data_IF_958056342289
#
_entry.id   IF_958056342289
#
_cell.length_a   1.000
_cell.length_b   1.000
_cell.length_c   1.000
_cell.angle_alpha   90.00
_cell.angle_beta   90.00
_cell.angle_gamma   90.00
#
_symmetry.space_group_name_H-M   'P 1'
#
loop_
_entity.id
_entity.type
_entity.pdbx_description
1 polymer ?
#
# COMPACT_ATOMS: atom_id res chain seq x y z
N UNK A 1 -21.17 41.98 -42.24
CA UNK A 1 -19.92 41.13 -41.54
C UNK A 1 -20.44 40.49 -41.00
N UNK A 2 -20.52 39.17 -41.01
CA UNK A 2 -20.97 38.27 -39.57
C UNK A 2 -19.57 38.14 -38.88
N UNK A 3 -19.49 37.94 -37.94
CA UNK A 3 -18.56 37.37 -37.13
C UNK A 3 -18.48 36.10 -36.19
N UNK A 4 -18.09 35.33 -37.13
CA UNK A 4 -18.25 33.57 -36.57
C UNK A 4 -17.93 33.22 -34.80
N UNK A 5 -18.66 32.41 -34.03
CA UNK A 5 -18.59 31.95 -33.13
C UNK A 5 -17.09 31.21 -32.97
N UNK A 6 -16.26 32.33 -32.17
CA UNK A 6 -15.05 31.33 -31.56
C UNK A 6 -14.54 30.26 -30.73
N UNK A 7 -14.54 29.08 -31.61
CA UNK A 7 -14.28 28.07 -31.08
C UNK A 7 -12.69 28.30 -29.88
N UNK A 8 -13.34 27.80 -28.36
CA UNK A 8 -12.58 28.02 -27.50
C UNK A 8 -11.68 26.65 -27.64
N UNK A 9 -10.34 27.04 -27.95
CA UNK A 9 -9.36 25.91 -27.58
C UNK A 9 -9.78 25.12 -26.45
N UNK A 10 -10.45 23.57 -26.75
CA UNK A 10 -9.98 22.96 -25.60
C UNK A 10 -8.39 23.07 -24.84
N UNK A 11 -8.44 23.34 -23.71
CA UNK A 11 -7.05 23.49 -22.74
C UNK A 11 -7.39 22.11 -22.26
N UNK A 12 -6.08 21.13 -22.78
CA UNK A 12 -5.32 20.47 -22.46
C UNK A 12 -6.27 19.97 -20.82
N UNK A 13 -7.11 19.25 -20.28
CA UNK A 13 -7.04 18.78 -19.19
C UNK A 13 -6.12 19.02 -18.10
N UNK A 14 -5.95 19.60 -17.52
CA UNK A 14 -4.60 18.89 -16.66
C UNK A 14 -4.79 17.27 -15.33
N UNK A 15 -6.02 16.78 -16.00
CA UNK A 15 -6.66 15.65 -15.59
C UNK A 15 -4.99 14.74 -16.52
N UNK A 16 -4.52 15.05 -17.67
CA UNK A 16 -3.09 14.18 -17.99
C UNK A 16 -1.95 14.52 -17.41
N UNK A 17 -2.41 15.54 -16.83
CA UNK A 17 -0.69 15.63 -15.54
C UNK A 17 -0.56 15.03 -14.79
N UNK A 18 -0.27 13.79 -14.54
CA UNK A 18 0.72 12.47 -13.90
C UNK A 18 -0.75 12.33 -12.75
N UNK A 19 -0.70 11.11 -13.60
CA UNK A 19 -1.36 10.03 -12.69
C UNK A 19 0.00 9.77 -11.80
N UNK A 20 -0.42 10.13 -10.47
CA UNK A 20 0.97 10.33 -10.04
C UNK A 20 0.95 8.85 -9.19
N UNK A 21 1.93 7.84 -9.62
CA UNK A 21 2.59 7.19 -9.48
C UNK A 21 3.62 6.78 -8.42
N UNK A 22 2.92 6.13 -7.04
CA UNK A 22 4.06 5.98 -6.12
C UNK A 22 4.95 4.80 -6.22
N UNK A 23 6.11 5.23 -5.85
CA UNK A 23 6.45 4.30 -5.33
C UNK A 23 7.22 3.97 -3.70
N UNK A 24 6.41 2.56 -3.56
CA UNK A 24 6.95 2.14 -2.30
C UNK A 24 7.59 1.03 -2.25
N UNK A 25 8.28 1.07 -0.92
CA UNK A 25 9.09 -0.61 -0.51
C UNK A 25 8.95 -1.14 0.82
N UNK A 26 8.12 -2.18 1.06
CA UNK A 26 8.80 -3.02 2.06
C UNK A 26 9.30 -4.39 2.06
N UNK A 27 9.88 -4.37 3.55
CA UNK A 27 10.77 -5.95 4.02
C UNK A 27 9.75 -6.87 4.01
N UNK A 28 10.34 -7.95 3.65
CA UNK A 28 9.49 -9.55 3.83
C UNK A 28 9.01 -9.60 5.18
N UNK A 29 9.97 -8.72 6.19
CA UNK A 29 9.88 -9.45 7.15
C UNK A 29 8.45 -8.25 8.31
N UNK A 30 8.15 -7.57 7.20
CA UNK A 30 6.41 -7.09 7.50
C UNK A 30 5.23 -7.54 7.40
N UNK A 31 5.43 -8.32 6.48
CA UNK A 31 4.64 -9.28 5.78
C UNK A 31 4.62 -10.56 6.70
N UNK A 32 5.38 -11.35 7.19
CA UNK A 32 5.56 -12.49 7.86
C UNK A 32 5.82 -12.53 9.50
N UNK A 33 5.59 -11.30 10.01
CA UNK A 33 5.76 -10.74 11.30
C UNK A 33 6.99 -11.19 12.10
N UNK A 34 8.10 -11.59 11.41
CA UNK A 34 9.11 -12.25 11.85
C UNK A 34 10.61 -11.64 11.05
N UNK A 35 11.68 -11.21 12.25
CA UNK A 35 12.86 -10.80 11.48
C UNK A 35 13.96 -12.17 11.37
N UNK A 36 13.34 -13.09 11.99
CA UNK A 36 14.06 -14.39 11.60
C UNK A 36 14.58 -14.79 10.28
N UNK A 37 15.47 -15.26 9.40
CA UNK A 37 15.51 -15.48 8.21
C UNK A 37 14.36 -16.67 8.14
N UNK A 38 13.96 -16.72 6.45
CA UNK A 38 13.20 -18.02 6.13
C UNK A 38 13.73 -19.05 5.68
N UNK A 39 13.43 -20.18 6.26
CA UNK A 39 14.10 -21.53 5.31
C UNK A 39 13.37 -21.94 4.76
N UNK A 40 13.88 -22.26 3.71
CA UNK A 40 13.65 -23.36 2.37
C UNK A 40 13.71 -24.32 2.70
N UNK A 41 13.56 -25.75 3.30
CA UNK A 41 14.52 -26.94 3.55
C UNK A 41 13.64 -27.79 2.32
N UNK A 42 14.75 -28.21 1.73
CA UNK A 42 14.57 -29.61 0.89
C UNK A 42 14.85 -28.97 -0.46
N UNK A 43 14.46 -30.55 -1.23
CA UNK A 43 14.96 -29.89 -2.64
C UNK A 43 14.06 -29.38 -3.58
N UNK A 44 12.46 -29.49 -3.10
CA UNK A 44 11.18 -28.72 -3.92
C UNK A 44 10.50 -27.83 -3.00
N UNK A 45 10.94 -27.44 -2.13
CA UNK A 45 9.88 -26.48 -1.08
C UNK A 45 10.35 -25.22 -1.83
N UNK A 46 8.97 -24.07 -0.96
CA UNK A 46 8.96 -23.22 -0.92
C UNK A 46 8.38 -22.29 0.48
N UNK A 47 8.42 -21.36 -0.37
CA UNK A 47 7.61 -20.21 0.99
C UNK A 47 6.91 -19.79 0.25
N UNK A 48 5.43 -19.44 0.97
CA UNK A 48 4.51 -18.34 0.69
C UNK A 48 4.28 -17.08 1.42
N UNK A 49 4.28 -16.31 0.82
CA UNK A 49 4.03 -14.66 1.19
C UNK A 49 2.60 -13.96 1.39
N UNK A 50 1.99 -14.13 1.55
CA UNK A 50 0.81 -13.10 1.82
C UNK A 50 1.01 -11.74 1.34
N UNK A 51 0.72 -11.02 0.35
CA UNK A 51 1.10 -9.49 0.27
C UNK A 51 -0.19 -9.04 -0.17
N UNK A 52 -1.06 -8.48 1.54
CA UNK A 52 -2.42 -7.24 1.28
C UNK A 52 -1.99 -5.77 0.33
N UNK A 53 -3.23 -5.14 0.39
CA UNK A 53 -3.28 -4.23 -0.44
C UNK A 53 -4.20 -3.80 0.38
N UNK A 54 -4.26 -2.38 0.40
CA UNK A 54 -6.01 -1.79 0.15
C UNK A 54 -6.76 -1.35 -0.95
N UNK A 55 -7.84 -1.35 -0.49
CA UNK A 55 -8.76 -1.83 -1.52
C UNK A 55 -8.82 -0.19 -2.45
N UNK A 56 -8.06 0.57 -1.89
CA UNK A 56 -7.71 1.87 -2.81
C UNK A 56 -6.99 2.17 -3.52
N UNK A 57 -6.13 0.77 -3.61
CA UNK A 57 -4.76 0.49 -4.47
C UNK A 57 -4.93 0.18 -5.28
N UNK A 58 -3.96 0.82 -6.58
CA UNK A 58 -4.49 -0.04 -7.95
C UNK A 58 -2.54 -0.49 -8.11
N UNK A 59 -2.49 -1.29 -8.28
CA UNK A 59 -0.82 -2.18 -8.43
C UNK A 59 -0.35 -1.86 -9.85
N UNK A 60 0.17 -0.99 -10.43
CA UNK A 60 0.68 -0.99 -11.53
C UNK A 60 1.99 -1.73 -12.44
N UNK A 61 2.85 -2.22 -10.76
CA UNK A 61 3.88 -2.95 -10.83
C UNK A 61 4.83 -2.95 -9.93
N UNK A 62 5.81 -3.39 -10.03
CA UNK A 62 7.13 -3.68 -8.85
C UNK A 62 8.61 -4.67 -9.05
N UNK A 63 8.83 -4.73 -7.76
CA UNK A 63 10.09 -5.39 -8.10
C UNK A 63 10.21 -6.10 -7.00
N UNK A 64 10.34 -6.73 -6.58
CA UNK A 64 10.72 -8.07 -5.62
C UNK A 64 12.37 -8.16 -5.43
N UNK A 65 12.76 -8.03 -4.55
CA UNK A 65 14.28 -8.41 -3.89
C UNK A 65 14.58 -9.40 -3.45
N UNK A 66 15.38 -10.41 -3.26
CA UNK A 66 15.03 -11.60 -2.55
C UNK A 66 16.68 -12.00 -2.01
N UNK A 67 17.20 -11.84 -0.70
CA UNK A 67 18.79 -11.57 -0.05
C UNK A 67 18.91 -13.13 -0.02
N UNK A 68 19.65 -14.28 -0.18
CA UNK A 68 19.49 -15.23 0.25
C UNK A 68 20.87 -15.86 0.66
N UNK A 69 21.00 -17.01 2.08
CA UNK A 69 21.83 -17.14 2.22
C UNK A 69 21.96 -19.20 2.33
N UNK A 70 23.01 -19.82 1.27
CA UNK A 70 22.74 -21.38 0.94
C UNK A 70 23.98 -22.24 2.08
N UNK A 71 22.79 -23.19 2.70
CA UNK A 71 24.17 -24.14 3.37
C UNK A 71 25.33 -24.66 1.83
N UNK A 72 26.53 -24.58 2.27
CA UNK A 72 27.94 -25.01 1.63
C UNK A 72 27.57 -26.53 1.41
N UNK A 73 27.63 -26.18 -0.06
CA UNK A 73 27.37 -27.84 -1.33
C UNK A 73 28.48 -28.43 -1.62
N UNK A 74 28.52 -29.48 -1.99
CA UNK A 74 29.25 -30.02 -3.61
C UNK A 74 29.04 -29.46 -4.37
N UNK A 75 30.13 -29.07 -5.40
CA UNK A 75 30.39 -28.26 -6.55
C UNK A 75 29.77 -28.91 -7.95
N UNK A 76 29.46 -29.87 -7.80
CA UNK A 76 28.74 -30.67 -8.88
C UNK A 76 26.92 -30.42 -8.68
N UNK A 77 26.73 -29.54 -7.36
CA UNK A 77 25.51 -29.29 -7.19
C UNK A 77 24.98 -28.03 -7.52
N UNK A 78 23.72 -27.93 -8.49
CA UNK A 78 22.93 -26.56 -8.57
C UNK A 78 21.86 -26.68 -8.40
N UNK A 79 21.51 -25.46 -7.95
CA UNK A 79 20.04 -24.86 -7.69
C UNK A 79 19.95 -23.90 -8.17
N UNK A 80 18.50 -23.96 -8.08
CA UNK A 80 17.61 -23.05 -9.05
C UNK A 80 16.69 -22.35 -7.87
N UNK A 81 16.46 -20.79 -7.87
CA UNK A 81 15.66 -20.17 -7.10
C UNK A 81 14.61 -19.49 -7.70
N UNK A 82 13.67 -20.12 -7.50
CA UNK A 82 12.16 -19.79 -8.18
C UNK A 82 11.65 -18.15 -7.57
N UNK A 83 11.21 -17.03 -8.59
CA UNK A 83 10.37 -16.35 -7.55
C UNK A 83 8.78 -16.43 -9.03
N UNK A 84 7.38 -16.38 -7.92
CA UNK A 84 6.54 -16.43 -8.56
C UNK A 84 5.26 -15.15 -7.77
N UNK A 85 4.80 -14.28 -9.01
CA UNK A 85 3.61 -13.95 -7.80
C UNK A 85 2.50 -13.89 -8.72
N UNK A 86 1.35 -14.57 -7.73
CA UNK A 86 0.16 -15.08 -8.20
C UNK A 86 0.40 -16.12 -9.26
N UNK A 87 1.18 -16.94 -8.66
CA UNK A 87 1.16 -18.29 -9.29
C UNK A 87 1.99 -18.15 -10.84
N UNK A 88 2.58 -16.99 -11.38
CA UNK A 88 4.08 -16.57 -12.10
C UNK A 88 4.86 -16.88 -12.17
N UNK A 89 5.61 -17.50 -12.72
CA UNK A 89 7.09 -17.23 -12.56
C UNK A 89 7.92 -16.08 -13.04
N UNK A 90 8.02 -14.95 -11.98
CA UNK A 90 8.18 -13.59 -12.43
C UNK A 90 10.38 -13.54 -12.57
N UNK A 91 10.92 -14.75 -11.99
CA UNK A 91 12.37 -14.44 -12.04
C UNK A 91 13.01 -16.17 -11.85
N UNK A 92 14.04 -16.72 -12.44
CA UNK A 92 14.39 -17.95 -12.24
C UNK A 92 16.04 -17.45 -12.17
N UNK A 93 16.85 -18.18 -10.96
CA UNK A 93 17.79 -17.53 -10.93
C UNK A 93 18.94 -19.09 -10.13
N UNK A 94 19.59 -19.32 -11.29
CA UNK A 94 20.87 -20.66 -11.27
C UNK A 94 21.83 -20.18 -9.56
N UNK A 95 21.55 -20.65 -8.95
CA UNK A 95 22.64 -20.57 -7.88
C UNK A 95 23.94 -21.38 -8.18
N UNK A 96 25.22 -21.00 -8.19
CA UNK A 96 26.35 -21.55 -8.04
C UNK A 96 26.88 -22.69 -6.57
N UNK A 97 27.39 -23.86 -6.43
CA UNK A 97 27.69 -23.89 -4.98
C UNK A 97 28.82 -22.97 -4.68
N UNK A 98 29.33 -22.36 -5.55
CA UNK A 98 30.74 -21.28 -4.65
C UNK A 98 29.64 -20.11 -4.25
N UNK A 99 28.28 -19.37 -4.56
CA UNK A 99 27.64 -18.53 -4.89
C UNK A 99 26.87 -18.67 -3.31
N UNK A 100 27.31 -19.09 -2.59
CA UNK A 100 26.50 -19.40 -1.02
C UNK A 100 25.67 -17.74 -0.44
N UNK A 101 25.99 -17.04 -0.63
CA UNK A 101 25.24 -15.20 -0.74
C UNK A 101 25.18 -14.59 -1.56
N UNK A 102 23.52 -14.84 -2.43
CA UNK A 102 23.35 -13.79 -3.87
C UNK A 102 22.17 -12.87 -3.51
N UNK A 103 21.88 -12.47 -4.49
CA UNK A 103 20.71 -11.18 -4.69
C UNK A 103 19.86 -11.91 -5.82
N UNK A 104 18.65 -11.79 -5.76
CA UNK A 104 17.72 -12.00 -6.92
C UNK A 104 16.95 -11.08 -6.94
N UNK A 105 16.53 -10.00 -8.08
CA UNK A 105 15.78 -9.38 -8.18
C UNK A 105 14.34 -9.71 -9.57
N UNK A 106 13.14 -9.47 -9.54
CA UNK A 106 12.50 -10.03 -10.37
C UNK A 106 11.60 -8.59 -10.49
N UNK A 107 11.11 -8.22 -11.63
CA UNK A 107 10.02 -7.67 -11.83
C UNK A 107 9.04 -8.42 -12.11
N UNK A 108 7.84 -7.46 -11.35
CA UNK A 108 6.46 -8.22 -11.62
C UNK A 108 5.44 -6.84 -12.58
N UNK A 109 4.71 -7.53 -13.36
CA UNK A 109 3.40 -6.43 -13.48
C UNK A 109 2.55 -6.48 -12.65
N UNK A 110 1.44 -5.36 -12.52
CA UNK A 110 0.11 -5.15 -11.68
C UNK A 110 -1.20 -6.03 -12.41
N UNK A 111 -1.81 -6.15 -11.39
CA UNK A 111 -3.01 -6.90 -12.28
C UNK A 111 -4.30 -5.95 -12.51
N UNK A 112 -4.77 -5.91 -13.63
CA UNK A 112 -5.67 -5.35 -13.62
C UNK A 112 -7.52 -5.00 -12.62
N UNK A 113 -7.38 -6.58 -12.60
CA UNK A 113 -8.74 -6.39 -11.33
C UNK A 113 -7.88 -6.10 -10.03
N UNK A 114 -8.72 -5.28 -9.14
CA UNK A 114 -8.40 -5.15 -7.65
C UNK A 114 -8.37 -6.68 -6.85
N UNK A 115 -7.17 -7.15 -6.44
CA UNK A 115 -7.16 -8.19 -5.32
C UNK A 115 -6.44 -7.73 -4.02
N UNK A 116 -7.55 -7.99 -2.93
CA UNK A 116 -6.72 -7.87 -1.79
C UNK A 116 -5.82 -8.40 -1.50
N UNK A 117 -5.60 -9.32 -1.74
CA UNK A 117 -3.76 -10.06 -1.26
C UNK A 117 -3.50 -10.77 -2.62
N UNK A 118 -2.13 -10.33 -2.81
CA UNK A 118 -1.49 -11.19 -3.81
C UNK A 118 -0.65 -12.41 -3.06
N UNK A 119 0.48 -13.07 -4.14
CA UNK A 119 1.06 -14.48 -3.65
C UNK A 119 2.45 -14.23 -3.91
N UNK A 120 3.30 -13.80 -3.23
CA UNK A 120 4.48 -13.98 -3.67
C UNK A 120 4.79 -15.29 -3.30
N UNK A 121 5.93 -16.17 -4.12
CA UNK A 121 6.07 -17.53 -3.76
C UNK A 121 7.48 -17.60 -4.15
N UNK A 122 8.33 -18.42 -2.85
CA UNK A 122 9.80 -18.08 -3.32
C UNK A 122 10.23 -19.57 -3.22
N UNK A 123 10.61 -20.21 -4.06
CA UNK A 123 11.04 -21.89 -4.10
C UNK A 123 12.18 -22.64 -4.59
N UNK A 124 13.10 -22.76 -3.67
CA UNK A 124 14.40 -23.53 -4.13
C UNK A 124 14.00 -24.95 -4.69
N UNK A 125 14.74 -25.49 -5.96
CA UNK A 125 14.73 -26.36 -6.63
C UNK A 125 16.04 -26.87 -6.65
N UNK A 126 16.57 -27.86 -7.17
CA UNK A 126 18.11 -29.11 -7.03
C UNK A 126 18.07 -29.93 -7.03
N UNK A 127 19.27 -29.71 -8.31
CA UNK A 127 19.58 -30.86 -8.98
C UNK A 127 21.10 -31.37 -8.74
N UNK A 128 21.22 -32.52 -8.54
CA UNK A 128 22.21 -33.04 -7.88
C UNK A 128 22.28 -34.40 -7.65
N UNK A 129 23.22 -35.04 -7.86
CA UNK A 129 23.19 -36.56 -7.46
C UNK A 129 23.23 -36.82 -6.26
N UNK A 130 22.30 -37.44 -5.27
CA UNK A 130 22.99 -37.58 -3.80
C UNK A 130 23.67 -38.71 -3.61
N UNK A 131 25.49 -38.43 -3.35
CA UNK A 131 26.12 -39.46 -3.09
C UNK A 131 25.78 -39.35 -1.48
N UNK A 132 26.10 -40.96 -0.99
CA UNK A 132 26.22 -41.25 0.02
C UNK A 132 26.90 -40.45 1.28
N UNK A 133 25.95 -40.25 2.43
CA UNK A 133 25.54 -39.92 3.50
C UNK A 133 25.61 -37.97 3.09
N UNK A 134 24.57 -37.60 2.33
CA UNK A 134 23.68 -36.33 2.37
C UNK A 134 22.46 -36.56 2.54
N UNK A 135 22.00 -36.48 3.80
CA UNK A 135 20.59 -36.34 4.31
C UNK A 135 20.05 -34.85 3.13
N UNK A 136 18.38 -35.30 2.76
CA UNK A 136 17.35 -34.81 1.83
C UNK A 136 17.43 -33.38 2.89
N UNK A 137 17.27 -33.52 4.23
CA UNK A 137 16.93 -32.27 4.83
C UNK A 137 18.09 -31.60 5.11
N UNK A 138 19.55 -31.77 4.50
CA UNK A 138 20.82 -30.82 4.84
C UNK A 138 20.83 -29.77 3.47
N UNK A 139 19.69 -29.56 2.79
CA UNK A 139 19.55 -28.58 1.97
C UNK A 139 18.70 -27.61 2.48
N UNK A 140 19.38 -26.83 2.63
CA UNK A 140 18.82 -25.18 3.52
C UNK A 140 19.38 -24.26 2.50
N UNK A 141 18.46 -23.29 2.35
CA UNK A 141 18.34 -21.55 1.65
C UNK A 141 17.41 -21.11 2.59
N UNK A 142 18.52 -20.37 3.03
CA UNK A 142 17.58 -19.32 4.04
C UNK A 142 17.36 -17.53 3.31
N UNK A 143 16.64 -17.46 3.34
CA UNK A 143 16.24 -16.35 3.18
C UNK A 143 16.15 -14.81 3.77
N UNK A 144 17.03 -13.70 3.65
CA UNK A 144 17.02 -12.54 5.16
C UNK A 144 15.68 -12.13 4.88
N UNK A 145 14.65 -12.11 5.54
CA UNK A 145 13.36 -11.42 5.62
C UNK A 145 13.28 -9.66 5.80
N UNK A 146 14.56 -9.37 5.99
CA UNK A 146 15.05 -8.31 6.82
C UNK A 146 15.11 -7.18 5.55
N UNK A 147 15.84 -8.03 5.07
CA UNK A 147 17.05 -7.69 4.08
C UNK A 147 16.18 -7.45 2.67
N UNK A 148 15.41 -8.10 2.35
CA UNK A 148 14.81 -8.67 1.31
C UNK A 148 13.36 -7.87 1.02
N UNK A 149 12.96 -7.24 0.19
CA UNK A 149 11.67 -6.46 -0.05
C UNK A 149 11.32 -6.83 -1.38
N UNK A 150 9.97 -6.11 -1.12
CA UNK A 150 9.01 -6.07 -2.60
C UNK A 150 8.52 -3.98 -2.42
N UNK A 151 9.13 -3.86 -3.98
CA UNK A 151 8.99 -2.41 -4.33
C UNK A 151 7.77 -2.50 -5.10
N UNK A 152 6.38 -1.39 -4.67
CA UNK A 152 5.17 -1.40 -5.76
C UNK A 152 5.70 -0.01 -6.45
N UNK A 153 4.97 -0.36 -7.55
CA UNK A 153 4.53 0.85 -8.06
C UNK A 153 2.94 0.85 -8.19
N UNK A 154 2.42 2.23 -7.53
CA UNK A 154 0.72 1.93 -7.62
C UNK A 154 0.08 3.66 -7.69
N UNK A 155 -0.69 3.47 -7.85
CA UNK A 155 -1.96 5.05 -7.75
C UNK A 155 -2.83 4.40 -7.00
N UNK A 156 -3.74 5.54 -6.13
CA UNK A 156 -4.71 5.78 -5.78
C UNK A 156 -5.96 5.61 -6.66
N UNK A 157 -6.79 4.34 -6.62
CA UNK A 157 -8.69 4.48 -6.91
C UNK A 157 -9.56 6.19 -6.74
N UNK A 158 -9.90 6.69 -7.35
CA UNK A 158 -10.91 7.50 -7.51
C UNK A 158 -11.81 6.57 -6.25
N UNK A 159 -12.68 7.24 -5.24
CA UNK A 159 -13.49 7.24 -4.42
C UNK A 159 -14.69 7.17 -4.66
N UNK A 160 -15.86 6.36 -4.29
CA UNK A 160 -17.22 6.82 -3.92
C UNK A 160 -17.47 6.39 -2.78
N UNK A 161 -17.07 6.96 -1.75
CA UNK A 161 -17.22 6.80 -0.22
C UNK A 161 -18.40 6.22 0.02
N UNK A 162 -18.53 5.31 1.22
CA UNK A 162 -19.68 4.85 1.78
C UNK A 162 -19.58 5.21 3.41
N UNK A 163 -20.33 5.32 4.92
CA UNK A 163 -20.24 5.24 5.49
C UNK A 163 -19.56 3.63 5.96
N UNK A 164 -20.02 3.10 6.10
CA UNK A 164 -19.80 1.27 5.89
C UNK A 164 -18.90 1.12 5.48
N UNK A 165 -18.37 1.80 4.72
CA UNK A 165 -17.11 1.25 4.26
C UNK A 165 -15.89 1.94 4.72
N UNK A 166 -16.20 2.68 5.73
CA UNK A 166 -15.19 3.57 6.26
C UNK A 166 -13.84 2.81 6.99
N UNK A 167 -13.89 1.85 7.48
CA UNK A 167 -12.72 0.56 7.46
C UNK A 167 -12.24 0.75 7.04
N UNK A 168 -12.42 0.22 5.52
CA UNK A 168 -11.88 0.06 4.07
C UNK A 168 -10.92 1.51 3.50
N UNK A 169 -11.64 2.37 3.79
CA UNK A 169 -10.86 3.60 3.15
C UNK A 169 -9.91 3.87 4.40
N UNK A 170 -10.12 3.83 5.85
CA UNK A 170 -8.57 3.70 6.59
C UNK A 170 -8.08 2.42 7.03
N UNK A 171 -7.20 2.18 6.30
CA UNK A 171 -7.13 0.73 5.99
C UNK A 171 -5.71 0.10 6.44
N UNK A 172 -5.24 -0.92 7.79
CA UNK A 172 -3.71 -0.96 7.72
C UNK A 172 -2.77 -1.58 6.38
N UNK A 173 -3.64 -2.37 5.51
CA UNK A 173 -3.10 -2.45 4.32
C UNK A 173 -2.52 -1.83 3.17
N UNK A 174 -3.08 -0.39 3.27
CA UNK A 174 -2.23 0.69 2.74
C UNK A 174 -0.85 0.68 2.53
N UNK A 175 -0.55 0.63 1.41
CA UNK A 175 1.19 0.94 1.86
C UNK A 175 2.27 1.82 1.83
N UNK A 176 1.68 2.96 1.43
CA UNK A 176 2.56 4.19 2.24
C UNK A 176 2.14 4.64 3.78
N UNK A 177 3.20 5.87 3.80
CA UNK A 177 2.33 6.66 5.21
C UNK A 177 1.47 6.82 5.31
N UNK A 178 0.44 6.41 6.06
CA UNK A 178 -1.09 6.92 6.15
C UNK A 178 -1.01 8.56 6.88
N UNK A 179 -1.49 9.43 6.52
CA UNK A 179 -1.99 10.97 7.01
C UNK A 179 -3.58 11.17 7.32
N UNK A 180 -3.98 11.50 8.37
CA UNK A 180 -5.45 12.14 8.39
C UNK A 180 -5.44 13.61 8.65
N UNK A 181 -6.00 14.17 8.10
CA UNK A 181 -6.18 15.53 8.51
C UNK A 181 -7.23 15.77 9.26
N UNK A 182 -7.40 16.46 10.23
CA UNK A 182 -8.55 16.97 10.81
C UNK A 182 -8.68 18.39 10.69
N UNK A 183 -9.95 18.70 10.47
CA UNK A 183 -10.22 20.15 10.05
C UNK A 183 -11.22 20.20 11.23
N UNK A 184 -11.23 21.65 11.91
CA UNK A 184 -11.81 21.94 12.79
C UNK A 184 -11.91 23.45 13.01
N UNK A 185 -13.31 24.25 12.74
CA UNK A 185 -13.47 25.23 12.48
C UNK A 185 -14.21 26.25 13.84
N UNK A 186 -13.94 27.32 14.22
CA UNK A 186 -13.05 28.44 14.05
C UNK A 186 -12.00 28.27 14.42
N UNK A 187 -10.88 28.00 13.59
CA UNK A 187 -8.75 28.36 13.98
C UNK A 187 -8.94 29.59 15.12
N UNK A 188 -9.34 30.10 15.19
CA UNK A 188 -9.50 31.24 16.90
C UNK A 188 -10.37 31.14 17.59
N UNK A 189 -10.24 29.89 18.09
CA UNK A 189 -11.48 29.17 19.16
C UNK A 189 -11.79 27.65 19.14
N UNK A 190 -10.64 26.82 18.98
CA UNK A 190 -10.88 25.72 19.19
C UNK A 190 -11.60 25.56 20.48
N UNK A 191 -12.54 25.14 20.47
CA UNK A 191 -13.07 24.80 22.12
C UNK A 191 -12.99 23.22 22.17
N UNK A 192 -12.75 23.05 23.70
CA UNK A 192 -12.50 21.89 24.52
C UNK A 192 -13.51 20.65 23.14
N UNK A 193 -14.66 20.56 23.06
CA UNK A 193 -15.46 19.49 22.30
C UNK A 193 -14.52 19.31 20.66
N UNK A 194 -14.16 20.27 19.87
CA UNK A 194 -13.08 20.14 19.07
C UNK A 194 -12.04 18.69 19.17
N UNK A 195 -10.93 19.56 20.48
CA UNK A 195 -10.26 18.53 20.71
C UNK A 195 -10.72 17.19 21.37
N UNK A 196 -12.22 17.21 22.01
CA UNK A 196 -12.69 15.42 22.16
C UNK A 196 -13.05 15.03 21.16
N UNK A 197 -13.79 15.65 20.25
CA UNK A 197 -14.08 14.31 19.09
C UNK A 197 -12.57 14.45 18.07
N UNK A 198 -11.70 15.40 18.09
CA UNK A 198 -10.78 15.19 16.92
C UNK A 198 -9.79 14.00 17.67
N UNK A 199 -9.58 13.62 18.95
CA UNK A 199 -8.93 12.96 20.32
C UNK A 199 -10.06 11.37 19.23
N UNK A 200 -10.96 11.51 19.83
CA UNK A 200 -11.92 10.41 19.05
C UNK A 200 -11.73 9.92 17.97
N UNK A 201 -11.61 10.52 17.19
CA UNK A 201 -10.90 10.14 15.73
C UNK A 201 -9.83 10.13 15.28
N UNK A 202 -9.06 10.73 15.62
CA UNK A 202 -8.06 10.00 15.76
C UNK A 202 -7.34 8.91 16.44
N UNK A 203 -8.02 8.21 17.61
CA UNK A 203 -7.95 6.74 18.34
C UNK A 203 -8.44 6.35 17.26
N UNK A 204 -9.98 6.31 17.23
CA UNK A 204 -10.41 5.40 15.80
C UNK A 204 -9.69 5.48 14.50
N UNK A 205 -8.99 6.15 14.08
CA UNK A 205 -8.28 5.86 13.18
C UNK A 205 -7.03 5.40 13.18
N UNK A 206 -6.44 5.45 14.58
CA UNK A 206 -4.92 4.40 15.00
C UNK A 206 -5.21 2.88 15.23
N UNK A 207 -7.02 2.59 15.85
CA UNK A 207 -6.92 0.62 15.58
C UNK A 207 -7.14 0.75 14.39
N UNK A 208 -8.19 1.55 13.63
CA UNK A 208 -8.09 0.67 11.87
C UNK A 208 -6.75 0.83 11.03
N UNK A 209 -5.95 0.93 11.74
CA UNK A 209 -4.27 1.70 11.02
C UNK A 209 -3.52 0.27 11.46
N UNK A 210 -4.37 -0.84 12.21
CA UNK A 210 -3.85 -1.99 13.36
C UNK A 210 -2.05 -1.51 13.59
N UNK A 211 -1.65 -0.21 14.45
CA UNK A 211 -0.88 -0.08 15.06
C UNK A 211 0.53 0.38 13.80
N UNK A 212 0.15 0.37 13.01
CA UNK A 212 0.89 1.06 11.77
C UNK A 212 1.02 2.80 12.06
N UNK A 213 2.19 3.32 11.71
CA UNK A 213 2.45 4.51 11.26
C UNK A 213 1.59 5.68 11.14
N UNK A 214 0.55 6.10 11.66
CA UNK A 214 -0.55 7.24 11.50
C UNK A 214 -0.42 8.39 12.11
N UNK A 215 -0.06 9.51 10.89
CA UNK A 215 -0.01 10.67 11.14
C UNK A 215 -1.41 11.57 10.96
N UNK A 216 -1.50 12.58 12.07
CA UNK A 216 -2.47 13.21 12.32
C UNK A 216 -2.03 14.58 12.02
N UNK A 217 -2.79 15.43 11.27
CA UNK A 217 -2.69 16.70 11.18
C UNK A 217 -3.81 17.72 11.58
N UNK A 218 -3.52 18.41 12.19
CA UNK A 218 -4.62 19.72 12.66
C UNK A 218 -4.54 20.44 11.33
N UNK A 219 -5.64 20.94 10.82
CA UNK A 219 -5.86 21.92 9.68
C UNK A 219 -7.41 22.81 9.99
N UNK A 220 -6.93 23.85 9.12
CA UNK A 220 -8.21 24.98 9.14
C UNK A 220 -9.08 25.20 7.74
N UNK A 221 -8.33 24.36 6.53
CA UNK A 221 -8.48 24.40 5.55
C UNK A 221 -8.40 23.23 4.74
N UNK A 222 -9.20 23.02 3.73
CA UNK A 222 -8.93 21.88 3.00
C UNK A 222 -7.87 21.82 2.21
N UNK A 223 -7.12 20.21 2.71
CA UNK A 223 -6.08 20.28 1.82
C UNK A 223 -6.08 19.28 0.57
N UNK A 224 -5.15 19.51 -0.51
CA UNK A 224 -5.31 18.45 -1.56
C UNK A 224 -4.41 17.26 -1.10
N UNK A 225 -4.70 16.28 -1.66
CA UNK A 225 -4.08 15.22 -1.50
C UNK A 225 -4.13 14.15 -0.29
N UNK A 226 -4.85 14.65 0.86
CA UNK A 226 -5.54 13.86 2.13
C UNK A 226 -6.49 13.50 2.32
N UNK A 227 -6.96 12.42 3.10
CA UNK A 227 -8.16 12.13 3.75
C UNK A 227 -8.57 12.99 4.86
N UNK A 228 -9.55 13.27 4.82
CA UNK A 228 -10.15 14.69 5.68
C UNK A 228 -10.91 14.29 6.68
N UNK A 229 -11.50 14.86 8.10
CA UNK A 229 -12.36 14.50 8.81
C UNK A 229 -12.88 16.10 9.23
N UNK A 230 -13.87 17.06 8.82
CA UNK A 230 -14.35 17.98 9.07
C UNK A 230 -15.29 17.63 10.60
N UNK A 231 -14.94 18.77 11.23
CA UNK A 231 -15.79 18.56 12.72
C UNK A 231 -16.35 19.47 13.11
N UNK A 232 -17.78 20.10 13.19
CA UNK A 232 -17.99 21.26 13.75
C UNK A 232 -19.61 21.90 13.17
N UNK A 233 -19.71 22.38 13.54
CA UNK A 233 -21.51 23.30 13.02
C UNK A 233 -21.37 23.71 11.88
N UNK A 234 -23.02 23.48 10.83
CA UNK A 234 -23.00 24.23 9.55
C UNK A 234 -22.12 25.34 9.51
N UNK A 235 -22.50 26.33 10.56
CA UNK A 235 -22.15 27.60 10.57
C UNK A 235 -20.79 27.94 10.34
N UNK A 236 -19.55 27.23 11.74
CA UNK A 236 -18.38 27.14 11.43
C UNK A 236 -18.16 26.42 10.05
N UNK A 237 -18.28 25.32 9.29
CA UNK A 237 -18.09 24.81 8.18
C UNK A 237 -17.79 25.19 6.96
N UNK A 238 -19.06 26.42 6.93
CA UNK A 238 -19.74 27.09 5.65
C UNK A 238 -18.32 27.77 4.50
N UNK A 239 -17.19 28.43 5.30
CA UNK A 239 -16.40 28.68 4.68
C UNK A 239 -14.74 28.19 4.22
N UNK A 240 -15.15 27.05 4.64
CA UNK A 240 -14.45 25.60 4.34
C UNK A 240 -14.96 24.50 3.59
N UNK A 241 -16.01 24.23 3.73
CA UNK A 241 -16.79 23.36 3.24
C UNK A 241 -17.33 23.61 1.51
N UNK A 242 -17.77 22.77 0.60
CA UNK A 242 -18.57 23.21 -0.80
C UNK A 242 -19.74 23.16 -0.30
N UNK A 243 -20.72 24.58 -0.86
CA UNK A 243 -21.90 24.89 -0.14
C UNK A 243 -22.70 23.52 -0.86
N UNK A 244 -22.59 22.77 -1.71
CA UNK A 244 -23.33 21.42 -2.01
C UNK A 244 -23.77 20.86 -0.18
N UNK A 245 -22.44 20.88 -0.13
CA UNK A 245 -22.16 19.59 1.24
C UNK A 245 -22.68 20.67 2.61
N UNK A 246 -22.51 21.66 2.85
CA UNK A 246 -23.32 22.76 3.85
C UNK A 246 -24.46 22.42 3.57
N UNK A 247 -25.31 22.82 2.37
CA UNK A 247 -26.60 22.91 2.30
C UNK A 247 -27.46 21.68 2.66
N UNK A 248 -26.71 20.09 3.21
CA UNK A 248 -26.94 18.95 3.42
C UNK A 248 -27.17 18.69 5.04
N UNK A 249 -26.25 19.80 5.73
CA UNK A 249 -26.12 19.97 7.05
C UNK A 249 -27.15 20.53 7.91
N UNK A 250 -28.29 19.70 7.81
CA UNK A 250 -29.90 20.56 8.81
C UNK A 250 -29.68 20.66 10.24
N UNK A 251 -28.96 19.40 10.76
CA UNK A 251 -29.01 18.86 12.59
C UNK A 251 -27.68 18.28 12.46
N UNK A 252 -28.07 17.62 13.52
CA UNK A 252 -26.88 16.31 14.15
C UNK A 252 -26.47 15.27 12.52
N UNK A 253 -24.94 15.42 12.13
CA UNK A 253 -24.89 15.44 10.88
C UNK A 253 -23.76 14.42 10.53
N UNK A 254 -23.74 13.22 9.82
CA UNK A 254 -22.55 12.48 9.69
C UNK A 254 -22.55 12.02 8.10
N UNK A 255 -21.72 12.97 7.34
CA UNK A 255 -21.79 12.30 6.10
C UNK A 255 -20.07 12.17 5.67
N UNK A 256 -19.75 11.13 4.34
CA UNK A 256 -18.92 11.11 3.52
C UNK A 256 -18.74 11.03 2.19
N UNK A 257 -17.93 11.86 1.61
CA UNK A 257 -17.53 12.54 0.58
C UNK A 257 -16.04 12.48 -0.30
N UNK A 258 -16.17 11.99 -1.47
CA UNK A 258 -15.39 12.22 -2.68
C UNK A 258 -14.47 13.91 -2.09
N UNK A 259 -13.23 13.79 -1.79
CA UNK A 259 -12.82 15.52 -1.37
C UNK A 259 -12.77 16.02 -2.87
N UNK A 260 -13.49 17.12 -2.49
CA UNK A 260 -13.31 17.75 -3.60
C UNK A 260 -12.68 18.23 -4.34
N UNK A 261 -11.85 18.21 -3.92
CA UNK A 261 -10.08 18.35 -4.94
C UNK A 261 -9.25 17.57 -5.69
N UNK A 262 -9.59 16.50 -5.31
CA UNK A 262 -8.70 15.24 -5.38
C UNK A 262 -10.02 13.44 -4.89
N UNK A 263 -10.13 13.32 -5.27
CA UNK A 263 -11.50 12.22 -5.60
C UNK A 263 -10.73 11.03 -5.01
N UNK A 264 -9.36 10.79 -5.07
CA UNK A 264 -8.78 9.21 -4.17
C UNK A 264 -9.26 9.68 -2.63
N UNK A 265 -9.63 10.45 -2.48
CA UNK A 265 -9.91 11.06 -0.59
C UNK A 265 -10.80 11.43 -0.54
N UNK A 266 -10.86 11.08 0.39
CA UNK A 266 -12.42 11.22 1.31
C UNK A 266 -12.38 12.37 2.49
N UNK A 267 -13.51 13.22 2.43
CA UNK A 267 -13.74 13.94 3.49
C UNK A 267 -15.15 13.57 4.23
N UNK A 268 -14.83 12.95 5.53
CA UNK A 268 -15.81 12.56 6.54
C UNK A 268 -16.25 14.23 7.17
N UNK A 269 -17.11 14.64 7.22
CA UNK A 269 -18.40 15.43 7.97
C UNK A 269 -19.20 14.99 9.31
N UNK A 270 -18.24 15.50 10.13
CA UNK A 270 -19.09 15.10 11.73
C UNK A 270 -19.38 16.28 12.15
#
# INVERSE_FOLDING_TARGET
MSLAPGSFAETPRLADLLEETVRHRRSLSEFVGTTAPLAIEGSQSGIEIEIPFSPRIEVLGGEVEILHDHAARPADWSSQLGISWDDRVISSSTIQAEDRRGKVDAAFAGTAEPVSVHRLKVESRETGQFGEGVEPGSLLTQIDAVGSGISIDYRLRPLRPLLDELRDLIDERYWGDYSLSILTAPLYSVEQTHLTWGNLVSQRAAIWMGRRPLKIMHQDSLAASLDQVAIGTRAELIGILPKSICDQITTSFVGIYPHPSDDRHFLLVL
#
